data_IF_174292687575
#
_entry.id   IF_174292687575
#
_cell.length_a   1.000
_cell.length_b   1.000
_cell.length_c   1.000
_cell.angle_alpha   90.00
_cell.angle_beta   90.00
_cell.angle_gamma   90.00
#
_symmetry.space_group_name_H-M   'P 1'
#
loop_
_entity.id
_entity.type
_entity.pdbx_description
1 polymer ?
#
# COMPACT_ATOMS: atom_id res chain seq x y z
N UNK A 1 -10.61 9.03 7.88
CA UNK A 1 -10.05 8.69 6.89
C UNK A 1 -11.00 9.24 5.65
N UNK A 2 -9.96 9.85 4.57
CA UNK A 2 -10.28 10.45 3.69
C UNK A 2 -10.06 9.74 2.22
N UNK A 3 -10.86 9.78 1.37
CA UNK A 3 -10.41 9.40 0.24
C UNK A 3 -9.84 10.11 -0.84
N UNK A 4 -8.45 9.52 -1.41
CA UNK A 4 -7.66 10.18 -2.60
C UNK A 4 -8.27 9.84 -3.83
N UNK A 5 -8.19 10.82 -4.83
CA UNK A 5 -8.53 10.91 -6.49
C UNK A 5 -7.40 10.44 -7.21
N UNK A 6 -5.92 10.59 -6.62
CA UNK A 6 -4.47 10.34 -7.29
C UNK A 6 -4.29 8.71 -7.27
N UNK A 7 -3.62 8.39 -8.62
CA UNK A 7 -3.48 7.48 -8.79
C UNK A 7 -2.05 6.59 -8.08
N UNK A 8 -1.45 7.04 -7.50
CA UNK A 8 -0.44 6.02 -6.48
C UNK A 8 -1.09 6.12 -5.21
N UNK A 9 -2.16 6.77 -4.39
CA UNK A 9 -2.99 6.20 -3.35
C UNK A 9 -4.14 6.33 -3.08
N UNK A 10 -5.28 5.89 -2.33
CA UNK A 10 -6.39 5.30 -2.43
C UNK A 10 -7.10 6.42 -1.30
N UNK A 11 -6.35 6.02 -0.06
CA UNK A 11 -6.84 6.63 1.04
C UNK A 11 -5.70 7.15 2.01
N UNK A 12 -6.38 8.08 2.64
CA UNK A 12 -5.40 8.78 3.62
C UNK A 12 -6.06 8.55 4.94
N UNK A 13 -5.25 7.77 6.40
CA UNK A 13 -5.60 7.54 7.24
C UNK A 13 -5.23 8.76 7.91
N UNK A 14 -5.63 8.92 9.25
CA UNK A 14 -5.33 9.42 10.18
C UNK A 14 -5.14 8.66 11.39
N UNK A 15 -4.33 8.66 12.94
CA UNK A 15 -4.85 7.65 13.78
C UNK A 15 -3.43 8.49 15.08
N UNK A 16 -4.23 9.17 15.54
CA UNK A 16 -2.99 9.78 17.02
C UNK A 16 -2.13 10.50 16.30
N UNK A 17 -2.44 11.18 15.37
CA UNK A 17 -1.56 12.45 14.47
C UNK A 17 -0.82 11.85 13.79
N UNK A 18 -0.29 10.42 13.42
CA UNK A 18 0.18 9.65 12.27
C UNK A 18 -0.74 9.31 11.32
N UNK A 19 -0.43 10.53 9.99
CA UNK A 19 -0.82 9.95 8.66
C UNK A 19 0.12 8.88 8.17
N UNK A 20 -1.21 8.09 7.76
CA UNK A 20 -0.57 7.15 6.48
C UNK A 20 -1.72 7.11 5.18
N UNK A 21 -0.57 6.86 4.60
CA UNK A 21 -1.17 6.83 2.86
C UNK A 21 -1.31 5.20 2.54
N UNK A 22 -2.49 5.15 1.50
CA UNK A 22 -3.02 3.50 1.68
C UNK A 22 -3.33 3.41 0.06
N UNK A 23 -2.08 2.83 -0.76
CA UNK A 23 -2.92 2.17 -2.11
C UNK A 23 -3.63 1.19 -2.19
N UNK A 24 -4.57 0.59 -2.65
CA UNK A 24 -5.67 -0.41 -2.75
C UNK A 24 -5.36 -0.65 -4.05
N UNK A 25 -5.02 -1.69 -4.61
CA UNK A 25 -4.97 -2.27 -6.02
C UNK A 25 -5.68 -3.63 -6.02
N UNK A 26 -6.64 -3.55 -6.59
CA UNK A 26 -7.47 -4.75 -7.53
C UNK A 26 -7.69 -4.37 -8.97
N UNK A 27 -6.43 -4.86 -9.37
CA UNK A 27 -6.77 -5.84 -10.85
C UNK A 27 -5.66 -6.25 -11.58
N UNK A 28 -6.15 -7.79 -12.46
CA UNK A 28 -5.75 -8.03 -13.87
C UNK A 28 -4.34 -7.97 -14.28
N UNK A 29 -2.92 -7.64 -13.15
CA UNK A 29 -1.69 -7.87 -13.90
C UNK A 29 -1.17 -9.32 -13.13
N UNK A 30 -1.00 -10.48 -13.85
CA UNK A 30 -0.33 -11.16 -13.29
C UNK A 30 0.28 -11.61 -12.34
N UNK A 31 0.94 -10.15 -11.97
CA UNK A 31 2.07 -10.13 -10.67
C UNK A 31 1.85 -8.71 -10.72
N UNK A 32 2.06 -8.12 -9.77
CA UNK A 32 2.32 -6.40 -9.30
C UNK A 32 3.66 -6.20 -9.13
N UNK A 33 4.62 -4.84 -9.78
CA UNK A 33 6.05 -5.03 -9.98
C UNK A 33 5.92 -3.87 -8.96
N UNK A 34 7.46 -3.33 -9.22
CA UNK A 34 7.87 -1.81 -8.56
C UNK A 34 7.28 -1.26 -8.54
N UNK A 35 7.16 -0.84 -9.39
CA UNK A 35 6.65 0.76 -10.26
C UNK A 35 5.53 1.29 -9.39
N UNK A 36 4.29 0.68 -8.88
CA UNK A 36 2.97 1.11 -8.18
C UNK A 36 3.32 1.37 -6.89
N UNK A 37 4.97 0.44 -6.46
CA UNK A 37 5.07 1.06 -4.77
C UNK A 37 6.07 2.15 -4.90
N UNK A 38 6.55 2.40 -6.13
CA UNK A 38 7.38 3.43 -6.08
C UNK A 38 6.85 4.84 -6.41
N UNK A 39 5.66 4.25 -7.00
CA UNK A 39 4.77 5.52 -7.22
C UNK A 39 4.30 6.37 -5.52
N UNK A 40 3.58 5.49 -4.89
CA UNK A 40 3.25 5.27 -3.46
C UNK A 40 4.43 6.52 -2.35
N UNK A 41 5.86 5.54 -2.69
CA UNK A 41 6.73 5.99 -2.31
C UNK A 41 6.89 7.57 -2.34
N UNK A 42 6.44 7.86 -3.83
CA UNK A 42 7.50 9.21 -4.30
C UNK A 42 6.02 9.87 -3.61
N UNK A 43 4.83 9.83 -3.78
CA UNK A 43 3.76 10.22 -2.98
C UNK A 43 3.88 10.69 -1.43
N UNK A 44 3.93 9.42 -0.78
CA UNK A 44 4.18 9.74 0.58
C UNK A 44 5.72 10.43 0.92
N UNK A 45 6.60 10.61 0.26
CA UNK A 45 7.60 12.22 0.35
C UNK A 45 7.40 13.13 0.32
N UNK A 46 6.57 13.51 -0.90
CA UNK A 46 5.77 14.77 -1.44
C UNK A 46 5.23 15.38 -0.45
N UNK A 47 4.65 14.27 0.62
CA UNK A 47 3.44 14.91 1.26
C UNK A 47 3.78 14.77 2.50
N UNK A 48 5.65 14.61 2.63
CA UNK A 48 5.73 14.43 4.36
C UNK A 48 5.19 13.78 4.90
N UNK A 49 4.36 12.54 4.44
CA UNK A 49 3.84 11.33 5.23
C UNK A 49 4.94 10.28 5.93
N UNK A 50 4.62 9.95 7.03
CA UNK A 50 5.38 8.86 7.89
C UNK A 50 5.51 7.52 7.44
N UNK A 51 3.75 7.42 6.59
CA UNK A 51 3.78 5.88 6.62
C UNK A 51 3.22 5.73 5.26
N UNK A 52 3.68 4.35 5.00
CA UNK A 52 3.08 4.57 3.39
C UNK A 52 2.30 2.72 3.43
N UNK A 53 1.09 2.16 3.18
CA UNK A 53 0.89 0.54 3.31
C UNK A 53 0.43 0.39 1.98
N UNK A 54 0.85 -0.56 1.27
CA UNK A 54 0.42 -1.08 -0.17
C UNK A 54 -0.41 -2.45 0.13
N UNK A 55 -1.67 -2.58 -0.23
CA UNK A 55 -2.65 -3.42 -0.39
C UNK A 55 -2.80 -4.18 -1.39
N UNK A 56 -2.75 -5.48 -1.33
CA UNK A 56 -2.71 -6.20 -2.68
C UNK A 56 -3.61 -7.52 -2.45
N UNK A 57 -5.09 -7.92 -3.60
CA UNK A 57 -4.92 -9.21 -3.91
C UNK A 57 -4.66 -9.93 -4.93
N UNK A 58 -3.59 -9.31 -5.42
CA UNK A 58 -2.66 -10.14 -6.15
C UNK A 58 -1.34 -10.57 -5.97
N UNK A 59 -1.11 -11.63 -6.42
CA UNK A 59 0.26 -11.48 -6.49
C UNK A 59 2.12 -10.60 -6.44
N UNK A 60 2.78 -10.26 -5.31
CA UNK A 60 3.55 -9.29 -5.61
C UNK A 60 4.73 -10.23 -5.67
N UNK A 61 5.61 -9.58 -6.86
CA UNK A 61 6.72 -9.85 -7.15
C UNK A 61 8.03 -9.88 -5.54
N UNK A 62 9.37 -10.66 -6.13
CA UNK A 62 10.07 -10.72 -5.05
C UNK A 62 10.52 -9.69 -5.00
N UNK A 63 10.96 -8.90 -6.24
CA UNK A 63 11.79 -8.07 -6.36
C UNK A 63 10.90 -6.30 -5.81
N UNK A 64 9.60 -6.72 -6.05
CA UNK A 64 8.45 -5.53 -5.42
C UNK A 64 8.35 -5.83 -3.75
N UNK A 65 8.73 -7.17 -3.55
CA UNK A 65 8.38 -7.19 -1.94
C UNK A 65 9.83 -6.69 -0.97
N UNK A 66 11.20 -7.07 -1.80
CA UNK A 66 12.47 -6.60 -1.51
C UNK A 66 12.34 -5.07 -1.16
N UNK A 67 11.61 -4.29 -1.90
CA UNK A 67 11.40 -2.48 -2.90
C UNK A 67 10.77 -2.22 -1.54
N UNK A 68 9.61 -2.32 -1.25
CA UNK A 68 8.50 -2.41 -0.29
C UNK A 68 9.82 -2.60 1.05
N UNK A 69 10.55 -3.37 1.45
CA UNK A 69 11.17 -3.74 2.87
C UNK A 69 12.21 -2.32 2.86
N UNK A 70 12.91 -2.38 1.78
CA UNK A 70 14.11 -1.57 1.81
C UNK A 70 13.54 0.15 1.86
N UNK A 71 12.31 0.23 1.66
CA UNK A 71 11.73 1.62 1.30
C UNK A 71 10.76 1.89 2.43
N UNK A 72 10.34 1.18 3.60
CA UNK A 72 9.76 1.23 4.73
C UNK A 72 8.56 0.99 4.43
N UNK A 73 8.07 0.52 3.23
CA UNK A 73 6.06 0.41 2.87
C UNK A 73 6.14 -1.13 3.01
N UNK A 74 4.58 -1.01 4.44
CA UNK A 74 3.91 -2.06 4.98
C UNK A 74 3.33 -2.47 3.56
N UNK A 75 3.50 -4.35 3.14
CA UNK A 75 2.85 -4.27 2.32
C UNK A 75 2.01 -5.52 3.05
N UNK A 76 0.54 -5.68 2.85
CA UNK A 76 -0.75 -6.60 3.30
C UNK A 76 -1.00 -7.59 1.34
N UNK A 77 -0.82 -8.60 1.65
CA UNK A 77 -0.71 -9.40 0.20
C UNK A 77 -1.54 -10.26 0.51
N UNK A 78 -2.69 -10.74 -0.64
CA UNK A 78 -3.43 -11.27 -0.42
C UNK A 78 -3.39 -12.46 0.67
N UNK A 79 -2.65 -13.41 0.84
CA UNK A 79 -2.27 -14.45 1.86
C UNK A 79 -2.48 -13.72 3.39
N UNK A 80 -2.06 -12.43 3.36
CA UNK A 80 -2.15 -11.43 5.03
C UNK A 80 -3.34 -11.64 5.39
N UNK A 81 -4.24 -11.27 3.67
CA UNK A 81 -5.74 -10.72 4.07
C UNK A 81 -6.96 -11.61 4.53
N UNK A 82 -6.63 -12.87 4.80
CA UNK A 82 -7.24 -13.82 4.93
C UNK A 82 -7.91 -13.43 6.50
N UNK A 83 -6.73 -13.69 7.90
CA UNK A 83 -6.66 -13.48 8.95
C UNK A 83 -7.50 -12.14 9.18
N UNK A 84 -7.48 -11.13 8.53
CA UNK A 84 -7.54 -9.57 8.96
C UNK A 84 -9.13 -9.51 8.76
N UNK A 85 -9.30 -9.97 7.24
CA UNK A 85 -11.31 -10.46 7.18
C UNK A 85 -12.15 -10.65 7.94
N UNK A 86 -11.17 -11.99 9.00
CA UNK A 86 -12.31 -12.54 10.03
C UNK A 86 -11.94 -11.70 11.22
N UNK A 87 -11.10 -10.84 11.70
CA UNK A 87 -11.70 -10.15 12.71
C UNK A 87 -12.84 -9.15 12.43
N UNK A 88 -13.56 -8.71 11.01
CA UNK A 88 -14.00 -7.61 11.18
C UNK A 88 -15.26 -8.13 10.70
N UNK A 89 -15.82 -9.51 10.82
CA UNK A 89 -17.08 -10.10 10.51
C UNK A 89 -17.38 -10.67 12.10
#
# INVERSE_FOLDING_TARGET
MTRLSGPAADLQLDKDGAVTLVSCKRWKASNHGVEALRALQQAQQAQGVQQARYISLASVTDNARRFAQDNGIVLIAAAELGPLLVQVL
#
